data_IF_285580051571
#
_entry.id   IF_285580051571
#
_cell.length_a   1.000
_cell.length_b   1.000
_cell.length_c   1.000
_cell.angle_alpha   90.00
_cell.angle_beta   90.00
_cell.angle_gamma   90.00
#
_symmetry.space_group_name_H-M   'P 1'
#
loop_
_entity.id
_entity.type
_entity.pdbx_description
1 polymer ?
#
# COMPACT_ATOMS: atom_id res chain seq x y z
N UNK A 1 -6.50 -4.27 15.70
CA UNK A 1 -7.74 -5.07 16.49
C UNK A 1 -8.76 -5.91 15.90
N UNK A 2 -9.13 -5.40 13.86
CA UNK A 2 -9.67 -6.32 13.43
C UNK A 2 -9.56 -7.64 12.51
N UNK A 3 -8.00 -7.63 12.37
CA UNK A 3 -7.10 -8.94 11.54
C UNK A 3 -7.16 -10.08 12.60
N UNK A 4 -6.73 -9.85 14.08
CA UNK A 4 -6.56 -10.89 14.80
C UNK A 4 -7.91 -11.60 15.06
N UNK A 5 -9.03 -10.64 15.07
CA UNK A 5 -10.47 -10.93 15.68
C UNK A 5 -11.32 -11.77 14.32
N UNK A 6 -10.76 -11.24 12.75
CA UNK A 6 -11.24 -12.35 11.76
C UNK A 6 -9.98 -13.24 11.71
N UNK A 7 -9.22 -13.46 11.86
CA UNK A 7 -8.54 -14.93 11.92
C UNK A 7 -8.51 -15.48 13.05
N UNK A 8 -9.22 -15.49 14.18
CA UNK A 8 -9.82 -16.35 15.14
C UNK A 8 -10.84 -16.36 14.85
N UNK A 9 -11.96 -15.91 14.24
CA UNK A 9 -13.01 -16.20 13.47
C UNK A 9 -13.03 -17.29 12.19
N UNK A 10 -11.88 -17.32 11.86
CA UNK A 10 -11.71 -18.15 10.50
C UNK A 10 -11.60 -19.24 10.94
N UNK A 11 -10.42 -19.46 12.01
CA UNK A 11 -10.12 -20.73 12.47
C UNK A 11 -11.54 -21.42 13.87
N UNK A 12 -12.16 -20.64 13.47
CA UNK A 12 -13.52 -21.18 13.60
C UNK A 12 -14.19 -22.20 12.73
N UNK A 13 -14.01 -22.33 11.33
CA UNK A 13 -14.58 -22.96 10.39
C UNK A 13 -13.91 -24.46 10.73
N UNK A 14 -15.10 -25.29 11.00
CA UNK A 14 -14.58 -27.07 11.51
C UNK A 14 -13.70 -27.68 10.13
N UNK A 15 -12.01 -27.77 9.80
CA UNK A 15 -11.25 -28.62 9.18
C UNK A 15 -11.65 -30.19 9.33
N UNK A 16 -13.23 -30.41 9.93
CA UNK A 16 -13.47 -31.77 10.14
C UNK A 16 -14.15 -32.12 8.71
N UNK A 17 -14.02 -32.84 8.13
CA UNK A 17 -14.38 -34.11 7.47
C UNK A 17 -14.82 -35.15 8.65
N UNK A 18 -15.60 -35.22 9.13
CA UNK A 18 -15.66 -36.22 10.69
C UNK A 18 -15.93 -37.35 9.49
N UNK A 19 -15.55 -38.70 9.51
CA UNK A 19 -15.73 -40.05 9.44
C UNK A 19 -15.42 -40.87 10.72
N UNK A 20 -16.20 -41.15 11.38
CA UNK A 20 -16.08 -42.21 12.20
C UNK A 20 -17.16 -41.74 13.82
N UNK A 21 -17.81 -42.45 14.61
CA UNK A 21 -18.72 -42.39 15.53
C UNK A 21 -17.34 -42.89 16.94
N UNK A 22 -17.03 -42.37 17.67
CA UNK A 22 -16.22 -42.50 18.63
C UNK A 22 -14.59 -41.18 19.64
N UNK A 23 -15.11 -40.20 19.08
CA UNK A 23 -14.76 -39.43 20.12
C UNK A 23 -15.11 -38.06 20.43
N UNK A 24 -15.72 -37.27 21.33
CA UNK A 24 -16.05 -35.92 21.24
C UNK A 24 -15.13 -34.99 21.33
N UNK A 25 -14.88 -34.52 20.65
CA UNK A 25 -13.67 -33.52 20.32
C UNK A 25 -13.28 -32.59 21.37
N UNK A 26 -12.37 -32.76 21.86
CA UNK A 26 -11.69 -31.70 23.34
C UNK A 26 -11.84 -30.44 22.64
N UNK A 27 -12.18 -29.45 23.13
CA UNK A 27 -12.24 -28.02 23.07
C UNK A 27 -11.17 -27.62 22.49
N UNK A 28 -10.53 -28.05 21.11
CA UNK A 28 -8.92 -28.14 20.95
C UNK A 28 -8.60 -26.41 21.26
N UNK A 29 -8.06 -25.86 22.50
CA UNK A 29 -7.85 -24.46 23.09
C UNK A 29 -7.16 -24.24 21.97
N UNK A 30 -7.32 -22.67 21.04
CA UNK A 30 -6.73 -22.05 19.92
C UNK A 30 -5.65 -21.08 20.37
N UNK A 31 -4.32 -21.84 19.95
CA UNK A 31 -3.17 -21.33 20.51
C UNK A 31 -2.88 -20.01 19.62
N UNK A 32 -1.87 -19.27 19.66
CA UNK A 32 -0.88 -18.22 19.08
C UNK A 32 -0.99 -18.33 17.85
N UNK A 33 -0.26 -20.40 17.35
CA UNK A 33 0.51 -20.62 16.51
C UNK A 33 -0.79 -20.84 15.03
N UNK A 34 -2.13 -21.10 15.94
CA UNK A 34 -3.05 -21.23 14.98
C UNK A 34 -3.53 -19.38 14.21
N UNK A 35 -3.86 -18.85 15.39
CA UNK A 35 -3.98 -17.10 14.85
C UNK A 35 -2.76 -16.87 13.73
N UNK A 36 -1.82 -16.76 14.59
CA UNK A 36 -0.92 -16.23 13.32
C UNK A 36 -1.00 -17.42 11.92
N UNK A 37 -1.50 -18.77 12.06
CA UNK A 37 -1.63 -19.18 10.82
C UNK A 37 -2.78 -18.78 9.79
N UNK A 38 -3.64 -18.36 10.29
CA UNK A 38 -4.86 -17.72 9.74
C UNK A 38 -4.45 -16.15 9.60
N UNK A 39 -4.23 -15.45 10.40
CA UNK A 39 -3.92 -13.94 9.90
C UNK A 39 -3.06 -13.97 8.49
N UNK A 40 -1.41 -15.03 8.27
CA UNK A 40 -1.21 -15.23 7.55
C UNK A 40 -1.59 -15.84 6.15
N UNK A 41 -2.42 -16.59 6.32
CA UNK A 41 -3.66 -17.30 5.11
C UNK A 41 -4.10 -15.70 4.69
N UNK A 42 -5.00 -15.06 5.38
CA UNK A 42 -5.78 -13.97 4.99
C UNK A 42 -5.27 -12.62 4.73
N UNK A 43 -3.62 -12.26 5.25
CA UNK A 43 -3.17 -11.03 4.63
C UNK A 43 -2.08 -11.61 3.42
N UNK A 44 -1.84 -12.75 3.29
CA UNK A 44 -0.45 -13.15 2.24
C UNK A 44 1.08 -12.77 3.01
N UNK A 45 1.09 -12.82 4.09
CA UNK A 45 2.29 -11.88 4.80
C UNK A 45 2.90 -13.66 5.70
N UNK A 46 4.02 -13.66 5.18
CA UNK A 46 4.44 -15.12 6.19
C UNK A 46 4.54 -15.02 7.65
N UNK A 47 4.09 -15.79 8.28
CA UNK A 47 3.94 -16.36 9.40
C UNK A 47 4.96 -16.08 10.38
N UNK A 48 6.22 -16.35 9.98
CA UNK A 48 7.63 -16.05 10.40
C UNK A 48 7.81 -14.82 10.94
N UNK A 49 7.02 -13.56 10.11
CA UNK A 49 7.15 -12.28 9.88
C UNK A 49 6.40 -11.85 10.80
N UNK A 50 5.15 -12.31 11.70
CA UNK A 50 4.37 -12.09 12.37
C UNK A 50 4.60 -11.80 13.92
N UNK A 51 5.90 -12.39 14.43
CA UNK A 51 6.00 -12.73 16.05
C UNK A 51 7.30 -12.12 16.25
N UNK A 52 6.92 -12.24 17.53
CA UNK A 52 7.48 -11.26 18.73
C UNK A 52 8.79 -10.03 19.06
N UNK A 53 9.07 -9.81 17.94
CA UNK A 53 9.91 -8.12 17.97
C UNK A 53 9.59 -7.41 16.95
N UNK A 54 8.17 -6.98 16.31
CA UNK A 54 7.84 -6.02 15.39
C UNK A 54 8.70 -4.84 15.66
N UNK A 55 9.03 -4.06 17.13
CA UNK A 55 9.59 -3.22 17.45
C UNK A 55 10.90 -3.18 17.08
N UNK A 56 12.15 -4.19 17.15
CA UNK A 56 12.90 -4.07 16.66
C UNK A 56 13.58 -4.50 15.43
N UNK A 57 12.30 -5.32 14.78
CA UNK A 57 12.40 -4.82 13.31
C UNK A 57 12.06 -3.32 12.79
N UNK A 58 10.91 -2.40 13.13
CA UNK A 58 11.15 -1.09 12.59
C UNK A 58 11.71 -0.72 13.29
N UNK A 59 12.73 -0.62 14.13
CA UNK A 59 13.49 -0.10 14.54
C UNK A 59 14.44 0.16 13.28
N UNK A 60 14.87 -1.32 13.00
CA UNK A 60 16.23 -1.25 12.18
C UNK A 60 15.83 -1.30 10.57
N UNK A 61 14.60 -0.41 10.48
CA UNK A 61 14.45 -0.26 9.03
C UNK A 61 14.97 0.25 8.35
N UNK A 62 15.68 1.60 8.73
CA UNK A 62 16.24 2.31 8.04
C UNK A 62 17.89 1.37 7.09
N UNK A 63 18.65 0.49 8.02
CA UNK A 63 19.71 -0.30 7.87
C UNK A 63 18.67 -1.28 6.50
N UNK A 64 17.64 -1.83 6.96
CA UNK A 64 17.24 -2.87 5.76
C UNK A 64 16.97 -2.34 4.74
N UNK A 65 16.36 -1.09 4.82
CA UNK A 65 16.75 -0.25 3.04
C UNK A 65 17.36 -0.17 2.39
N UNK A 66 18.45 0.24 3.10
CA UNK A 66 20.03 0.45 2.57
C UNK A 66 20.52 -0.63 2.51
N UNK A 67 20.58 -1.86 2.67
CA UNK A 67 20.62 -3.26 2.20
C UNK A 67 20.46 -3.44 0.54
N UNK A 68 19.29 -2.67 -0.35
CA UNK A 68 18.95 -2.68 -1.38
C UNK A 68 18.80 -0.77 -1.86
N UNK A 69 18.76 -0.39 -0.84
CA UNK A 69 18.89 1.42 -1.99
C UNK A 69 20.24 1.86 -1.58
N UNK A 70 20.54 2.20 -2.33
CA UNK A 70 22.33 3.04 -2.41
C UNK A 70 21.60 4.51 -2.37
N UNK A 71 21.83 5.75 -1.47
CA UNK A 71 21.81 6.62 -1.57
C UNK A 71 20.35 6.67 -1.14
N UNK A 72 19.59 8.08 -1.44
CA UNK A 72 18.35 8.64 -1.41
C UNK A 72 17.82 8.50 -0.03
N UNK A 73 18.74 8.87 1.02
CA UNK A 73 18.94 9.49 2.65
C UNK A 73 17.34 9.75 3.12
N UNK A 74 17.89 10.59 2.36
CA UNK A 74 16.38 11.91 2.99
C UNK A 74 14.95 10.79 2.67
N UNK A 75 14.68 10.50 1.38
CA UNK A 75 13.69 9.34 1.03
C UNK A 75 13.36 8.33 2.35
N UNK A 76 14.30 7.65 2.24
CA UNK A 76 14.18 6.76 3.28
C UNK A 76 14.42 6.88 4.97
N UNK A 77 14.67 8.20 4.87
CA UNK A 77 14.11 8.78 6.65
C UNK A 77 12.82 8.36 6.51
N UNK A 78 12.63 9.71 5.52
CA UNK A 78 11.09 10.47 5.59
C UNK A 78 9.76 8.75 5.69
N UNK A 79 10.06 7.97 5.07
CA UNK A 79 9.47 6.70 4.69
C UNK A 79 9.36 6.08 5.96
N UNK A 80 10.46 5.69 6.77
CA UNK A 80 10.85 5.03 7.97
C UNK A 80 10.25 5.94 9.20
N UNK A 81 10.15 7.24 9.30
CA UNK A 81 9.85 8.08 10.38
C UNK A 81 7.91 7.46 10.38
N UNK A 82 7.07 7.72 8.83
CA UNK A 82 5.79 7.58 8.56
C UNK A 82 5.33 6.32 9.06
N UNK A 83 6.19 5.76 8.42
CA UNK A 83 5.59 4.00 8.63
C UNK A 83 6.07 3.75 10.28
N UNK A 84 6.88 4.20 10.96
CA UNK A 84 7.37 3.99 12.35
C UNK A 84 5.80 4.98 12.89
N UNK A 85 5.61 5.74 13.00
CA UNK A 85 4.74 6.90 13.39
C UNK A 85 3.00 6.12 13.45
N UNK A 86 2.89 5.09 12.12
CA UNK A 86 1.43 4.26 11.92
C UNK A 86 1.69 3.19 13.21
N UNK A 87 2.81 2.29 13.37
CA UNK A 87 3.17 1.41 13.44
C UNK A 87 2.82 1.43 15.21
N UNK A 88 3.26 2.21 15.53
CA UNK A 88 3.19 2.98 17.46
C UNK A 88 1.75 3.76 17.46
N UNK A 89 0.72 3.58 16.92
CA UNK A 89 -0.52 3.88 16.53
C UNK A 89 -0.80 5.55 16.65
N UNK A 90 0.00 6.71 16.30
CA UNK A 90 0.21 7.80 16.05
C UNK A 90 -0.85 8.29 14.73
N UNK A 91 -0.65 7.27 13.96
CA UNK A 91 -1.37 7.44 12.83
C UNK A 91 -3.02 7.45 13.01
N UNK A 92 -3.57 8.58 12.16
CA UNK A 92 -5.18 8.30 11.84
C UNK A 92 -5.43 7.11 11.65
N UNK A 93 -6.31 6.26 12.13
CA UNK A 93 -6.60 4.81 11.72
C UNK A 93 -7.59 4.62 10.62
N UNK A 94 -8.35 5.54 9.87
CA UNK A 94 -8.82 5.29 8.46
C UNK A 94 -7.89 5.75 7.62
N UNK A 95 -6.72 6.75 7.63
CA UNK A 95 -6.03 6.87 6.66
C UNK A 95 -4.67 6.13 6.41
N UNK A 96 -4.30 6.43 5.26
CA UNK A 96 -3.08 5.36 4.73
C UNK A 96 -1.94 5.45 5.99
N UNK A 97 -1.05 3.98 5.76
CA UNK A 97 -0.41 4.06 6.83
C UNK A 97 1.22 5.25 6.37
N UNK A 98 1.02 5.48 4.99
CA UNK A 98 1.68 7.04 4.99
C UNK A 98 1.25 7.11 3.50
N UNK A 99 1.49 8.49 2.65
CA UNK A 99 1.22 8.87 1.18
C UNK A 99 2.26 9.68 0.79
N UNK A 100 3.08 9.05 -0.21
CA UNK A 100 4.39 9.81 -0.90
C UNK A 100 4.54 9.79 -2.06
N UNK A 101 4.79 11.15 -2.62
CA UNK A 101 5.67 11.53 -4.09
C UNK A 101 7.09 11.84 -4.24
N UNK A 102 7.45 10.65 -4.89
CA UNK A 102 8.76 10.71 -5.23
C UNK A 102 9.13 11.32 -6.02
N UNK A 103 9.90 12.54 -6.40
CA UNK A 103 10.51 13.48 -7.20
C UNK A 103 11.47 12.63 -7.58
N UNK A 104 11.83 13.11 -9.30
CA UNK A 104 13.64 12.37 -9.53
C UNK A 104 13.95 12.44 -10.90
N UNK A 105 14.48 12.13 -11.75
CA UNK A 105 14.63 11.43 -13.27
C UNK A 105 15.08 10.10 -13.11
N UNK A 106 14.18 9.17 -14.00
CA UNK A 106 14.36 7.74 -14.44
C UNK A 106 15.33 7.31 -13.94
N UNK A 107 15.38 6.18 -13.50
CA UNK A 107 16.71 4.93 -13.07
C UNK A 107 17.05 5.49 -11.96
N UNK A 108 16.45 6.59 -11.22
CA UNK A 108 17.57 7.35 -10.06
C UNK A 108 16.57 5.83 -8.64
N UNK A 109 15.91 5.34 -8.62
CA UNK A 109 15.59 4.23 -7.83
C UNK A 109 14.19 4.45 -7.15
N UNK A 110 13.25 5.30 -7.76
CA UNK A 110 12.01 5.72 -7.15
C UNK A 110 11.31 4.52 -6.80
N UNK A 111 11.12 3.66 -7.80
CA UNK A 111 10.36 2.28 -7.79
C UNK A 111 10.85 1.16 -7.29
N UNK A 112 12.18 0.97 -7.04
CA UNK A 112 12.80 0.38 -6.57
C UNK A 112 12.91 0.50 -4.69
N UNK A 113 12.53 1.93 -4.27
CA UNK A 113 12.84 1.73 -2.52
C UNK A 113 10.70 1.45 -2.60
N UNK A 114 9.72 1.68 -3.62
CA UNK A 114 8.17 0.83 -3.65
C UNK A 114 8.72 -0.36 -2.78
N UNK A 115 8.87 -1.15 -3.81
CA UNK A 115 9.74 -2.55 -3.44
C UNK A 115 10.16 -2.60 -2.88
N UNK A 116 11.47 -2.12 -2.16
CA UNK A 116 11.81 -2.74 -0.82
C UNK A 116 11.09 -2.81 0.15
N UNK A 117 10.00 -1.34 0.38
CA UNK A 117 9.36 -0.85 1.48
C UNK A 117 8.26 -2.20 1.27
N UNK A 118 7.85 -2.82 0.31
CA UNK A 118 6.79 -3.47 0.35
C UNK A 118 7.07 -4.73 0.63
N UNK A 119 8.16 -5.05 0.50
CA UNK A 119 9.03 -6.10 1.03
C UNK A 119 9.62 -6.43 2.42
N UNK A 120 10.11 -5.46 2.83
CA UNK A 120 10.37 -4.73 4.15
C UNK A 120 8.68 -4.71 4.82
N UNK A 121 7.76 -4.93 4.52
CA UNK A 121 6.45 -4.37 5.37
C UNK A 121 5.06 -5.64 4.99
N UNK A 122 5.16 -6.08 3.92
CA UNK A 122 4.24 -7.25 3.93
C UNK A 122 5.31 -8.30 3.22
N UNK A 123 5.97 -8.30 3.07
CA UNK A 123 7.03 -9.58 3.08
C UNK A 123 7.77 -10.17 1.59
N UNK A 124 6.65 -9.97 0.84
CA UNK A 124 7.46 -9.65 -1.01
C UNK A 124 7.32 -8.99 -1.64
N UNK A 125 8.24 -8.34 -2.58
CA UNK A 125 8.04 -6.79 -3.66
C UNK A 125 6.52 -6.99 -4.29
N UNK A 126 6.21 -8.54 -4.61
CA UNK A 126 4.63 -8.79 -5.64
C UNK A 126 3.34 -8.66 -4.31
N UNK A 127 4.09 -7.95 -3.55
CA UNK A 127 2.20 -7.45 -2.21
C UNK A 127 2.41 -5.88 -2.62
N UNK A 128 2.69 -5.81 -4.12
CA UNK A 128 2.34 -4.45 -4.55
C UNK A 128 1.90 -4.14 -5.92
N UNK A 129 0.76 -3.25 -5.60
CA UNK A 129 -0.47 -2.42 -6.81
C UNK A 129 0.14 -1.82 -7.64
N UNK A 130 0.64 -1.92 -8.48
CA UNK A 130 1.66 -1.34 -9.77
C UNK A 130 0.27 -0.74 -10.47
N UNK A 131 0.39 0.90 -10.78
CA UNK A 131 -0.47 1.38 -11.89
C UNK A 131 0.26 2.53 -12.46
N UNK A 132 0.55 2.20 -14.20
CA UNK A 132 0.97 3.19 -14.66
C UNK A 132 -0.01 4.19 -15.00
N UNK A 133 0.68 5.43 -14.89
CA UNK A 133 -0.98 6.32 -14.79
C UNK A 133 -0.69 6.99 -16.19
N UNK A 134 0.04 6.37 -17.26
CA UNK A 134 0.31 6.92 -18.92
C UNK A 134 -1.30 6.33 -19.17
N UNK A 135 -1.39 4.91 -18.65
CA UNK A 135 -2.70 4.38 -19.24
C UNK A 135 -4.16 4.80 -18.80
N UNK A 136 -4.19 6.11 -18.05
CA UNK A 136 -5.56 6.69 -17.23
C UNK A 136 -5.01 7.85 -17.76
N UNK A 137 -4.19 8.67 -18.90
CA UNK A 137 -4.37 10.15 -19.87
C UNK A 137 -5.93 10.79 -20.21
N UNK A 138 -6.84 9.39 -20.33
CA UNK A 138 -8.09 9.82 -20.88
C UNK A 138 -8.93 9.58 -20.16
N UNK A 139 -10.30 10.45 -19.63
CA UNK A 139 -11.30 10.35 -18.79
C UNK A 139 -12.05 8.99 -18.73
N UNK A 140 -12.66 8.79 -19.70
CA UNK A 140 -13.18 7.12 -19.96
C UNK A 140 -11.96 5.66 -18.99
N UNK A 141 -10.85 6.23 -19.13
CA UNK A 141 -9.85 5.21 -18.54
C UNK A 141 -9.86 5.02 -16.86
N UNK A 142 -10.19 6.72 -16.37
CA UNK A 142 -10.40 6.52 -14.75
C UNK A 142 -11.50 5.66 -14.22
N UNK A 143 -12.58 5.67 -15.14
CA UNK A 143 -13.39 3.94 -14.32
C UNK A 143 -12.76 2.78 -14.36
N UNK A 144 -11.67 2.92 -15.19
CA UNK A 144 -10.92 1.29 -14.61
C UNK A 144 -10.57 0.90 -13.62
N UNK A 145 -10.22 2.32 -13.25
CA UNK A 145 -9.19 2.33 -11.49
C UNK A 145 -10.24 1.94 -10.20
N UNK A 146 -11.52 2.79 -10.57
CA UNK A 146 -12.78 2.57 -9.44
C UNK A 146 -13.47 1.76 -9.96
N UNK A 147 -14.06 1.84 -11.11
CA UNK A 147 -15.08 0.76 -11.38
C UNK A 147 -16.26 1.74 -12.19
N UNK A 148 -16.74 0.81 -13.44
CA UNK A 148 -17.79 2.02 -14.21
C UNK A 148 -19.68 1.68 -13.39
N UNK A 149 -19.61 3.15 -13.16
CA UNK A 149 -21.35 3.17 -12.98
C UNK A 149 -22.29 2.43 -13.66
N UNK A 150 -23.77 1.98 -13.47
CA UNK A 150 -24.39 1.23 -13.52
C UNK A 150 -24.88 2.11 -14.83
N UNK A 151 -24.94 1.01 -16.13
CA UNK A 151 -24.96 1.12 -17.27
C UNK A 151 -23.76 1.50 -18.70
N UNK A 152 -22.34 1.99 -18.04
CA UNK A 152 -21.75 1.64 -18.98
C UNK A 152 -21.20 0.42 -18.76
N UNK A 153 -20.33 0.65 -20.00
CA UNK A 153 -19.55 -0.84 -20.37
C UNK A 153 -18.52 -1.06 -19.27
N UNK A 154 -18.24 -2.23 -18.65
CA UNK A 154 -17.59 -2.40 -17.60
C UNK A 154 -17.83 -2.48 -16.44
N UNK A 155 -19.87 -2.45 -16.25
CA UNK A 155 -19.90 -2.30 -14.84
C UNK A 155 -20.00 -3.55 -13.88
N UNK A 156 -19.91 -4.74 -14.43
CA UNK A 156 -20.00 -5.93 -14.46
C UNK A 156 -19.08 -6.66 -12.56
N UNK A 157 -17.59 -5.47 -12.68
CA UNK A 157 -16.85 -5.34 -11.63
C UNK A 157 -16.47 -4.70 -10.82
N UNK A 158 -15.53 -4.35 -9.71
CA UNK A 158 -14.98 -3.60 -9.18
C UNK A 158 -14.18 -2.69 -10.01
N UNK A 159 -12.88 -1.35 -9.88
CA UNK A 159 -12.46 -1.10 -10.61
C UNK A 159 -10.87 -1.88 -10.36
N UNK A 160 -9.99 -1.95 -11.33
CA UNK A 160 -8.58 -3.02 -11.27
C UNK A 160 -8.00 -2.05 -9.90
N UNK A 161 -8.01 -1.09 -9.47
CA UNK A 161 -7.58 -0.80 -7.80
C UNK A 161 -8.44 -0.74 -6.86
N UNK A 162 -9.69 -1.00 -6.81
CA UNK A 162 -10.74 -0.96 -5.67
C UNK A 162 -10.59 -2.45 -5.65
N UNK A 163 -10.71 -3.45 -6.16
CA UNK A 163 -10.98 -4.77 -6.81
C UNK A 163 -9.49 -5.57 -5.83
N UNK A 164 -8.12 -4.84 -6.00
CA UNK A 164 -6.92 -5.36 -5.71
C UNK A 164 -6.71 -5.25 -4.59
N UNK A 165 -7.14 -3.58 -3.86
CA UNK A 165 -6.82 -3.82 -2.32
C UNK A 165 -7.79 -4.28 -1.64
N UNK A 166 -9.18 -4.52 -2.08
CA UNK A 166 -9.93 -5.26 -1.50
C UNK A 166 -9.27 -6.41 -0.98
N UNK A 167 -9.15 -7.26 -2.05
CA UNK A 167 -8.57 -8.88 -1.90
C UNK A 167 -7.20 -8.72 -0.99
N UNK A 168 -6.43 -7.16 -1.18
CA UNK A 168 -5.13 -7.62 -0.31
C UNK A 168 -4.93 -5.98 0.42
N UNK A 169 -5.81 -5.77 1.66
CA UNK A 169 -5.73 -4.21 1.78
C UNK A 169 -3.99 -3.98 2.54
N UNK A 170 -3.78 -5.43 2.77
CA UNK A 170 -1.82 -4.60 2.99
C UNK A 170 -1.19 -5.00 1.85
N UNK A 171 -1.00 -3.53 1.92
CA UNK A 171 0.00 -3.56 0.14
C UNK A 171 0.39 -1.75 0.10
N UNK A 172 1.52 -2.37 -0.99
CA UNK A 172 1.78 -1.07 -1.50
C UNK A 172 1.31 -0.40 -2.96
N UNK A 173 0.90 0.53 -2.92
CA UNK A 173 0.30 1.28 -3.63
C UNK A 173 0.35 2.23 -4.85
N UNK A 174 1.45 1.67 -5.85
CA UNK A 174 2.27 2.67 -6.46
C UNK A 174 1.71 2.89 -7.78
N UNK A 175 1.36 4.25 -7.77
CA UNK A 175 0.89 4.91 -8.70
C UNK A 175 2.44 5.93 -9.67
N UNK A 176 2.68 5.32 -10.81
CA UNK A 176 4.01 5.45 -11.84
C UNK A 176 3.37 6.39 -12.88
N UNK A 177 4.47 7.64 -12.63
CA UNK A 177 4.88 8.70 -13.78
C UNK A 177 2.99 9.38 -13.35
N UNK A 178 2.43 9.66 -12.15
CA UNK A 178 1.16 10.69 -11.93
C UNK A 178 1.57 11.69 -12.70
N UNK A 179 2.24 12.90 -12.87
CA UNK A 179 1.97 13.08 -14.30
C UNK A 179 1.67 13.10 -15.01
N UNK A 180 1.50 11.72 -15.95
CA UNK A 180 0.76 11.86 -16.94
C UNK A 180 -0.81 11.29 -16.73
N UNK A 181 -1.07 11.30 -15.60
CA UNK A 181 -2.38 10.68 -14.84
C UNK A 181 -3.28 11.86 -15.65
N UNK A 182 -4.73 11.61 -16.09
CA UNK A 182 -5.80 12.61 -16.40
C UNK A 182 -6.01 13.25 -14.56
N UNK A 183 -6.95 14.24 -14.62
CA UNK A 183 -6.55 14.84 -13.37
C UNK A 183 -7.53 14.71 -12.32
N UNK A 184 -8.51 13.77 -13.01
CA UNK A 184 -9.86 12.96 -12.17
C UNK A 184 -9.08 11.72 -11.71
N UNK A 185 -8.12 11.56 -11.92
CA UNK A 185 -7.20 10.43 -11.04
C UNK A 185 -6.69 10.76 -9.88
N UNK A 186 -6.39 12.49 -9.63
CA UNK A 186 -5.62 12.98 -8.46
C UNK A 186 -6.81 13.30 -7.64
N UNK A 187 -8.26 13.49 -7.79
CA UNK A 187 -9.19 13.29 -7.14
C UNK A 187 -9.44 11.95 -6.73
N UNK A 188 -9.38 11.21 -6.80
CA UNK A 188 -9.44 9.90 -6.49
C UNK A 188 -8.27 9.75 -5.67
N UNK A 189 -7.07 10.19 -5.55
CA UNK A 189 -5.61 10.18 -4.79
C UNK A 189 -5.90 10.70 -3.70
N UNK A 190 -6.68 12.39 -3.94
CA UNK A 190 -7.42 13.26 -2.67
C UNK A 190 -7.68 12.15 -1.73
N UNK A 191 -9.08 11.64 -2.57
CA UNK A 191 -10.23 10.65 -1.45
C UNK A 191 -9.01 9.87 -0.60
N UNK A 192 -8.52 9.35 -1.48
CA UNK A 192 -7.48 7.90 -1.02
C UNK A 192 -6.69 8.94 0.79
N UNK A 193 -6.24 9.71 0.08
CA UNK A 193 -5.15 10.19 1.42
C UNK A 193 -5.88 10.90 2.45
N UNK A 194 -6.93 11.60 2.07
CA UNK A 194 -7.80 12.38 2.90
C UNK A 194 -8.63 11.33 3.91
N UNK A 195 -9.95 10.85 3.52
CA UNK A 195 -10.77 9.58 3.47
C UNK A 195 -10.25 8.27 4.19
N UNK A 196 -9.09 7.36 3.30
CA UNK A 196 -8.45 6.72 3.54
C UNK A 196 -9.81 5.49 3.03
N UNK A 197 -10.31 6.02 1.82
CA UNK A 197 -11.31 4.90 1.73
C UNK A 197 -11.33 5.53 0.24
N UNK A 198 -12.57 4.54 -1.01
CA UNK A 198 -13.42 4.42 -2.07
C UNK A 198 -14.32 3.66 -2.14
N UNK A 199 -14.81 4.36 -2.85
CA UNK A 199 -16.67 3.55 -3.46
C UNK A 199 -16.53 3.36 -4.68
N UNK A 200 -16.70 1.90 -4.86
CA UNK A 200 -16.43 1.09 -6.64
C UNK A 200 -17.74 1.53 -7.01
N UNK A 201 -17.70 1.28 -8.53
CA UNK A 201 -18.52 1.35 -9.19
C UNK A 201 -20.19 0.48 -8.63
N UNK A 202 -20.01 -0.09 -7.65
CA UNK A 202 -21.28 -0.87 -7.35
C UNK A 202 -21.47 -0.30 -6.00
N UNK A 203 -20.75 0.52 -5.81
CA UNK A 203 -21.32 1.09 -3.93
C UNK A 203 -20.81 0.64 -3.00
N UNK A 204 -19.70 -0.57 -3.51
CA UNK A 204 -18.94 -1.08 -2.18
C UNK A 204 -18.01 -0.37 -1.43
N UNK A 205 -17.72 -0.13 -0.13
CA UNK A 205 -16.59 0.69 0.22
C UNK A 205 -15.49 -0.32 0.29
N UNK A 206 -14.41 0.34 0.23
CA UNK A 206 -13.05 -0.34 -0.03
C UNK A 206 -12.13 0.96 1.09
N UNK A 207 -11.40 0.54 1.68
CA UNK A 207 -10.55 0.66 3.31
C UNK A 207 -8.86 0.46 2.38
N UNK A 208 -8.27 1.85 2.63
CA UNK A 208 -6.70 1.95 2.47
C UNK A 208 -6.00 2.17 3.89
N UNK A 209 -6.81 1.97 4.79
CA UNK A 209 -6.06 2.24 5.90
C UNK A 209 -4.55 1.32 6.36
N UNK A 210 -4.80 0.07 5.57
CA UNK A 210 -3.47 -0.51 6.12
C UNK A 210 -2.67 -0.62 4.59
N UNK A 211 -2.87 0.69 4.29
CA UNK A 211 -1.86 0.69 2.67
C UNK A 211 -0.76 1.38 2.64
N UNK A 212 0.10 1.75 2.23
CA UNK A 212 0.93 2.54 1.69
C UNK A 212 0.82 3.38 0.49
N UNK A 213 0.70 4.49 0.26
CA UNK A 213 0.09 5.12 -1.11
C UNK A 213 1.67 5.68 -1.91
N UNK A 214 2.28 5.16 -2.66
CA UNK A 214 3.53 6.04 -3.52
C UNK A 214 2.72 6.38 -4.88
N UNK A 215 3.40 7.57 -5.35
CA UNK A 215 3.36 8.24 -6.61
C UNK A 215 5.01 8.92 -7.25
N UNK A 216 5.22 8.51 -7.94
CA UNK A 216 6.53 8.60 -8.52
C UNK A 216 6.31 9.57 -9.54
N UNK A 217 6.78 10.36 -9.60
CA UNK A 217 7.27 11.82 -10.91
C UNK A 217 8.34 12.08 -11.35
N UNK A 218 8.45 12.27 -12.76
CA UNK A 218 9.25 13.33 -13.12
C UNK A 218 9.40 14.63 -13.23
N UNK A 219 8.37 15.31 -12.70
CA UNK A 219 8.19 16.67 -12.96
C UNK A 219 9.66 17.30 -12.09
N UNK A 220 9.92 18.39 -12.58
CA UNK A 220 11.01 19.40 -11.97
C UNK A 220 12.40 18.04 -12.06
N UNK A 221 12.51 17.17 -12.90
CA UNK A 221 13.72 16.42 -13.23
C UNK A 221 14.81 17.32 -13.58
N UNK A 222 14.57 18.30 -14.84
CA UNK A 222 15.14 18.97 -15.19
C UNK A 222 16.69 19.71 -13.93
N UNK A 223 15.37 20.39 -12.87
CA UNK A 223 16.49 20.80 -11.95
C UNK A 223 17.15 20.05 -11.29
N UNK A 224 17.11 18.30 -10.87
CA UNK A 224 17.36 17.41 -10.53
C UNK A 224 18.53 16.93 -10.62
N UNK A 225 18.71 16.87 -12.40
CA UNK A 225 20.40 16.69 -12.77
C UNK A 225 21.83 17.22 -12.21
N UNK A 226 21.66 18.43 -11.49
CA UNK A 226 22.91 18.48 -10.78
C UNK A 226 23.38 18.21 -9.66
N UNK A 227 24.44 18.12 -9.50
CA UNK A 227 24.95 17.45 -8.52
C UNK A 227 25.07 17.98 -7.41
N UNK A 228 24.66 19.31 -7.11
CA UNK A 228 24.02 19.72 -5.38
C UNK A 228 22.94 19.75 -5.57
N UNK A 229 21.91 19.08 -4.19
CA UNK A 229 21.03 19.68 -3.88
C UNK A 229 20.36 20.82 -2.61
N UNK A 230 20.47 21.79 -3.90
CA UNK A 230 20.99 23.47 -2.95
C UNK A 230 19.04 23.90 -2.84
N UNK A 231 19.02 24.76 -1.57
CA UNK A 231 17.63 25.27 -1.57
C UNK A 231 16.72 25.46 -2.40
N UNK A 232 17.38 26.02 -3.55
CA UNK A 232 17.24 27.28 -4.75
C UNK A 232 16.51 26.04 -5.74
N UNK A 233 17.57 24.78 -5.73
CA UNK A 233 16.51 23.77 -6.72
C UNK A 233 15.42 23.11 -5.96
N UNK A 234 15.27 22.68 -4.77
CA UNK A 234 14.24 22.35 -3.89
C UNK A 234 13.13 23.35 -4.05
N UNK A 235 13.17 24.73 -4.27
CA UNK A 235 12.18 25.32 -4.61
C UNK A 235 11.51 25.67 -5.96
N UNK A 236 12.55 25.49 -6.87
CA UNK A 236 12.78 25.55 -8.08
C UNK A 236 11.38 23.85 -8.25
N UNK A 237 12.02 23.22 -7.98
CA UNK A 237 11.25 21.82 -7.94
C UNK A 237 9.27 21.97 -7.47
N UNK A 238 9.72 22.47 -6.07
CA UNK A 238 8.34 22.48 -5.78
C UNK A 238 7.87 23.73 -6.40
N UNK A 239 8.17 24.91 -7.42
CA UNK A 239 6.91 25.57 -8.19
C UNK A 239 6.41 24.78 -8.73
N UNK A 240 7.09 23.64 -9.94
CA UNK A 240 6.90 22.48 -10.34
C UNK A 240 5.93 21.62 -10.10
N UNK A 241 5.80 21.59 -8.88
CA UNK A 241 5.01 20.50 -8.43
C UNK A 241 3.49 21.37 -8.03
N UNK A 242 3.93 22.40 -7.49
CA UNK A 242 2.89 23.64 -6.76
C UNK A 242 1.91 24.11 -8.62
N UNK A 243 2.55 23.94 -9.47
CA UNK A 243 1.68 24.59 -10.81
C UNK A 243 0.75 22.87 -11.20
N UNK A 244 1.49 22.01 -11.08
CA UNK A 244 0.93 20.77 -11.61
C UNK A 244 -0.14 20.50 -10.94
N UNK A 245 -0.03 20.16 -9.28
CA UNK A 245 -1.34 20.20 -8.28
C UNK A 245 -1.51 20.98 -7.78
#
# INVERSE_FOLDING_TARGET
MQLMHRACALVRIPLYTSDGPGDAPSDGLLDDEDVTLAASLMTGIPASKLGADERSRYASMVEHMHQRIIGQEEAVLAVSRAVKTARVGLKDPNRPIGSFLFLGPTGVGKTELAKALGEFMFGSEDQMVTLDMSEYQQEHAVSRLVGAPPGYVGYEGGGQLTEQVRARPYTVVLFDEVEKAHPRVLDVLLQIMEEGRLTDGQGRVVSFAETVIIMTSNLGAEYLETVEMTDTVRELVMGRVKQFF
#
